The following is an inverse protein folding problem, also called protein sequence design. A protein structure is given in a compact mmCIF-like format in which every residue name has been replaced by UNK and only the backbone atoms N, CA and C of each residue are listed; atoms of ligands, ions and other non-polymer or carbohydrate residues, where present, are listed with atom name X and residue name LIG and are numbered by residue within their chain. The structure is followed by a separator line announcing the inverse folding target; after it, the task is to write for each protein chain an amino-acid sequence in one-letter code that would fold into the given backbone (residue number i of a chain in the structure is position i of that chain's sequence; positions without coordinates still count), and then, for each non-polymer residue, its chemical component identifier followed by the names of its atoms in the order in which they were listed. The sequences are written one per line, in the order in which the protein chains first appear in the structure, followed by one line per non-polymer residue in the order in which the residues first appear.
data_IF_133176229357
#
_entry.id   IF_133176229357
#
_cell.length_a   1.000
_cell.length_b   1.000
_cell.length_c   1.000
_cell.angle_alpha   90.00
_cell.angle_beta   90.00
_cell.angle_gamma   90.00
#
_symmetry.space_group_name_H-M   'P 1'
#
loop_
_entity.id
_entity.type
_entity.pdbx_description
1 polymer ?
#
# COMPACT_ATOMS: atom_id res chain seq x y z
N UNK A 1 -4.56 10.10 -5.89
CA UNK A 1 -2.86 10.65 -6.15
C UNK A 1 -1.79 10.56 -5.44
N UNK A 2 -2.08 10.53 -3.99
CA UNK A 2 -1.07 9.89 -3.11
C UNK A 2 -0.83 8.55 -3.30
N UNK A 3 -2.02 7.63 -3.33
CA UNK A 3 -1.42 5.92 -3.98
C UNK A 3 -1.06 6.26 -5.11
N UNK A 4 -0.94 6.76 -6.36
CA UNK A 4 -0.36 6.49 -7.76
C UNK A 4 1.44 6.95 -7.37
N UNK A 5 1.75 7.73 -6.07
CA UNK A 5 3.15 8.54 -6.22
C UNK A 5 3.76 7.88 -4.92
N UNK A 6 3.25 7.19 -3.65
CA UNK A 6 3.98 6.94 -2.80
C UNK A 6 5.11 6.24 -2.54
N UNK A 7 5.41 5.22 -3.68
CA UNK A 7 6.70 5.31 -4.20
C UNK A 7 7.16 5.48 -5.23
N UNK A 8 7.24 7.05 -5.48
CA UNK A 8 8.12 7.47 -6.15
C UNK A 8 10.06 7.35 -6.27
N UNK A 9 9.76 7.06 -5.06
CA UNK A 9 11.56 7.26 -4.92
C UNK A 9 12.15 5.82 -5.00
N UNK A 10 11.25 4.67 -5.31
CA UNK A 10 11.44 3.34 -5.69
C UNK A 10 12.58 2.93 -6.15
N UNK A 11 12.45 3.53 -7.56
CA UNK A 11 13.54 3.32 -8.56
C UNK A 11 14.92 3.12 -8.35
N UNK A 12 15.17 4.79 -7.58
CA UNK A 12 16.38 5.44 -7.22
C UNK A 12 17.04 5.48 -6.36
N UNK A 13 16.60 5.10 -4.86
CA UNK A 13 16.64 4.60 -3.60
C UNK A 13 17.87 3.22 -3.63
N UNK A 14 19.29 3.49 -3.57
CA UNK A 14 20.36 2.47 -3.39
C UNK A 14 20.35 1.45 -2.32
N UNK A 15 19.73 1.83 -1.24
CA UNK A 15 19.59 0.44 -0.41
C UNK A 15 18.84 -0.40 -0.65
N UNK A 16 18.01 -1.03 -2.06
CA UNK A 16 17.07 -2.17 -2.69
C UNK A 16 17.63 -3.37 -2.13
N UNK A 17 19.10 -3.62 -1.99
CA UNK A 17 19.50 -5.03 -1.58
C UNK A 17 19.56 -4.97 -0.49
N UNK A 18 19.30 -4.24 0.89
CA UNK A 18 19.40 -4.40 2.38
C UNK A 18 18.21 -3.83 2.78
N UNK A 19 17.49 -4.58 3.54
CA UNK A 19 15.90 -4.45 3.84
C UNK A 19 16.28 -2.75 4.85
N UNK A 20 16.71 -2.71 6.16
CA UNK A 20 17.69 -1.74 6.63
C UNK A 20 17.95 -0.43 5.86
N UNK A 21 18.61 -0.64 5.13
CA UNK A 21 19.39 0.55 4.16
C UNK A 21 18.14 1.26 3.13
N UNK A 22 16.71 -0.02 2.77
CA UNK A 22 16.25 0.55 1.58
C UNK A 22 15.37 1.41 2.72
N UNK A 23 14.54 0.93 3.85
CA UNK A 23 13.76 1.46 5.03
C UNK A 23 14.08 2.84 5.43
N UNK A 24 15.23 3.01 5.09
CA UNK A 24 15.88 4.24 5.93
C UNK A 24 15.40 5.73 4.82
N UNK A 25 16.16 5.14 3.52
CA UNK A 25 16.04 5.58 2.15
C UNK A 25 14.47 6.17 1.48
N UNK A 26 13.69 4.95 1.86
CA UNK A 26 12.67 5.19 0.96
C UNK A 26 11.48 5.80 1.71
N UNK A 27 10.75 6.51 1.27
CA UNK A 27 10.20 7.81 1.89
C UNK A 27 11.02 9.25 2.67
N UNK A 28 12.04 9.42 2.33
CA UNK A 28 12.58 10.44 2.70
C UNK A 28 12.94 11.47 1.73
N UNK A 29 14.20 11.74 2.11
CA UNK A 29 14.57 13.34 0.95
C UNK A 29 14.48 12.83 -0.70
N UNK A 30 14.58 11.80 -1.07
CA UNK A 30 14.60 11.91 -2.40
C UNK A 30 12.83 11.89 -2.74
N UNK A 31 11.89 10.96 -1.88
CA UNK A 31 10.39 11.07 -2.42
C UNK A 31 10.13 12.79 -2.13
N UNK A 32 10.71 13.17 -1.15
CA UNK A 32 10.10 14.68 -1.36
C UNK A 32 10.54 15.81 -2.43
N UNK A 33 11.65 15.44 -2.78
CA UNK A 33 12.57 16.04 -3.65
C UNK A 33 11.88 16.30 -4.93
N UNK A 34 11.19 14.74 -5.36
CA UNK A 34 10.65 14.80 -6.67
C UNK A 34 9.50 14.83 -6.67
N UNK A 35 8.43 15.01 -5.24
CA UNK A 35 7.42 15.42 -5.08
C UNK A 35 7.15 16.87 -5.18
N UNK A 36 7.78 17.67 -4.61
CA UNK A 36 8.82 19.03 -5.25
C UNK A 36 8.87 19.64 -5.99
N UNK A 37 9.62 18.70 -7.35
CA UNK A 37 9.97 18.75 -8.74
C UNK A 37 8.41 19.00 -9.59
N UNK A 38 7.30 18.16 -8.94
CA UNK A 38 5.93 18.08 -9.88
C UNK A 38 5.28 19.36 -9.41
N UNK A 39 5.62 20.03 -8.17
CA UNK A 39 4.47 21.35 -7.81
C UNK A 39 3.55 20.37 -6.56
N UNK A 40 3.95 19.09 -6.20
CA UNK A 40 2.59 18.34 -5.59
C UNK A 40 2.80 18.82 -4.11
N UNK A 41 1.48 19.01 -3.58
CA UNK A 41 1.34 20.02 -2.26
C UNK A 41 2.35 19.44 -1.17
N UNK A 42 2.57 20.44 -0.33
CA UNK A 42 3.46 19.89 0.41
C UNK A 42 2.61 19.07 2.01
N UNK A 43 1.43 19.35 2.32
CA UNK A 43 0.42 18.50 2.94
C UNK A 43 0.53 17.07 2.27
N UNK A 44 0.48 17.14 1.15
CA UNK A 44 0.42 15.76 0.35
C UNK A 44 1.56 14.45 0.03
N UNK A 45 2.53 15.46 0.47
CA UNK A 45 4.28 14.94 0.73
C UNK A 45 4.17 14.23 1.91
N UNK A 46 4.14 15.36 2.84
CA UNK A 46 4.13 14.64 4.24
C UNK A 46 3.21 13.27 4.58
N UNK A 47 1.94 12.96 3.94
CA UNK A 47 0.95 11.85 4.07
C UNK A 47 2.11 10.61 3.28
N UNK A 48 2.43 11.11 2.23
CA UNK A 48 3.36 9.96 1.04
C UNK A 48 4.08 9.81 2.35
N UNK A 49 4.90 10.62 3.03
CA UNK A 49 6.15 9.91 3.71
C UNK A 49 6.38 9.55 4.72
N UNK A 50 4.80 9.64 5.65
CA UNK A 50 4.09 9.04 6.51
C UNK A 50 3.50 7.39 6.29
N UNK A 51 3.91 7.17 5.00
CA UNK A 51 3.49 5.53 5.15
C UNK A 51 4.67 4.50 5.45
N UNK A 52 5.91 5.50 5.54
CA UNK A 52 7.65 4.48 6.27
C UNK A 52 7.47 4.92 7.29
N UNK A 53 7.27 4.08 8.37
CA UNK A 53 7.21 4.56 9.99
C UNK A 53 8.47 4.94 10.20
N UNK A 54 9.78 4.68 9.64
CA UNK A 54 11.48 4.90 9.58
C UNK A 54 11.77 6.35 9.70
N UNK A 55 10.61 6.87 9.13
CA UNK A 55 11.16 8.25 8.48
C UNK A 55 10.40 9.46 10.01
N UNK A 56 9.83 8.86 11.06
CA UNK A 56 9.08 9.40 12.07
C UNK A 56 8.18 10.35 12.02
N UNK A 57 7.12 10.28 10.95
CA UNK A 57 6.75 11.34 10.07
C UNK A 57 4.87 11.21 11.11
N UNK A 58 4.47 11.93 12.05
CA UNK A 58 3.02 11.19 12.05
C UNK A 58 2.05 11.45 10.66
N UNK A 59 0.97 10.22 11.64
CA UNK A 59 0.11 10.08 10.79
C UNK A 59 -1.31 10.72 11.28
N UNK A 60 -1.38 12.21 11.31
CA UNK A 60 -2.85 13.23 11.62
C UNK A 60 -3.55 13.11 10.67
N UNK A 61 -3.64 12.78 9.59
CA UNK A 61 -4.88 12.85 8.49
C UNK A 61 -5.61 10.93 8.76
N UNK A 62 -6.77 11.14 8.00
CA UNK A 62 -7.45 10.26 7.63
C UNK A 62 -6.81 9.41 6.69
N UNK A 63 -6.48 10.16 5.24
CA UNK A 63 -5.36 10.33 4.18
C UNK A 63 -4.45 8.99 4.49
N UNK A 64 -3.25 9.54 5.59
CA UNK A 64 -2.14 9.33 5.93
C UNK A 64 -2.31 7.68 6.39
N UNK A 65 -3.43 7.74 7.50
CA UNK A 65 -3.46 6.31 8.52
C UNK A 65 -4.16 5.55 6.81
N UNK A 66 -5.28 5.91 6.42
CA UNK A 66 -5.44 4.90 5.36
C UNK A 66 -3.82 4.67 4.29
N UNK A 67 -3.07 5.60 3.88
CA UNK A 67 -2.42 5.15 2.71
C UNK A 67 -1.67 4.20 3.85
N UNK A 68 -1.11 4.34 4.88
CA UNK A 68 -0.11 3.24 5.80
C UNK A 68 -0.88 2.18 5.70
N UNK A 69 -2.35 1.78 5.95
CA UNK A 69 -2.93 0.34 6.16
C UNK A 69 -3.04 -0.28 4.74
N UNK A 70 -3.70 0.72 4.00
CA UNK A 70 -3.94 -0.10 2.59
C UNK A 70 -2.73 -0.75 1.93
N UNK A 71 -1.29 0.35 2.11
CA UNK A 71 -0.29 -0.70 1.31
C UNK A 71 0.29 -1.89 1.46
N UNK A 72 0.39 -2.42 2.62
CA UNK A 72 0.87 -3.81 3.09
C UNK A 72 -0.63 -4.73 2.76
N UNK A 73 -1.51 -3.98 2.75
CA UNK A 73 -2.91 -5.08 2.48
C UNK A 73 -2.77 -5.79 0.86
N UNK A 74 -2.64 -4.32 0.02
CA UNK A 74 -2.72 -4.43 -1.88
C UNK A 74 -1.77 -5.92 -1.93
N UNK A 75 -0.35 -5.28 -1.45
CA UNK A 75 0.11 -6.34 -1.62
C UNK A 75 0.64 -7.93 -1.53
N UNK A 76 -0.29 -7.87 0.01
CA UNK A 76 -0.75 -8.76 0.16
C UNK A 76 -1.88 -9.85 -0.55
N UNK A 77 -2.86 -8.94 -0.99
CA UNK A 77 -4.02 -9.19 -2.39
C UNK A 77 -3.07 -9.93 -3.10
N UNK A 78 -2.41 -9.06 -3.68
CA UNK A 78 -1.54 -8.97 -5.13
C UNK A 78 -0.88 -10.97 -4.84
N UNK A 79 -0.12 -10.76 -3.42
CA UNK A 79 0.25 -12.88 -3.04
C UNK A 79 -0.95 -13.42 -3.54
N UNK A 80 -2.12 -13.33 -2.52
CA UNK A 80 -3.36 -14.29 -2.61
C UNK A 80 -3.79 -14.34 -3.78
N UNK A 81 -3.70 -13.45 -5.30
CA UNK A 81 -3.94 -13.79 -6.72
C UNK A 81 -2.94 -14.44 -7.24
N UNK A 82 -1.24 -14.09 -6.96
CA UNK A 82 -0.67 -15.61 -7.13
C UNK A 82 -0.61 -16.63 -7.09
N UNK A 83 -1.59 -17.09 -6.18
CA UNK A 83 -1.77 -18.38 -6.32
C UNK A 83 -2.70 -19.27 -6.52
N UNK A 84 -4.00 -18.32 -6.96
CA UNK A 84 -4.77 -18.71 -7.62
C UNK A 84 -5.18 -19.41 -8.94
N UNK A 85 -5.96 -20.09 -9.45
CA UNK A 85 -5.30 -20.90 -10.46
C UNK A 85 -5.30 -20.35 -11.77
N UNK A 86 -5.91 -18.69 -12.21
CA UNK A 86 -5.60 -18.21 -12.84
C UNK A 86 -5.10 -17.07 -12.83
N UNK A 87 -4.43 -16.63 -11.75
CA UNK A 87 -3.41 -15.49 -10.93
C UNK A 87 -3.94 -14.49 -10.98
N UNK A 88 -5.32 -14.27 -11.21
CA UNK A 88 -5.96 -12.92 -11.50
C UNK A 88 -6.37 -12.43 -10.32
N UNK A 89 -6.28 -10.84 -10.15
CA UNK A 89 -6.97 -10.69 -8.61
C UNK A 89 -8.67 -10.57 -9.36
N UNK A 90 -8.94 -10.83 -9.57
CA UNK A 90 -10.61 -10.81 -10.16
C UNK A 90 -11.40 -12.26 -9.76
N UNK A 91 -10.51 -13.45 -9.36
CA UNK A 91 -10.61 -14.43 -8.69
C UNK A 91 -10.56 -14.36 -7.48
N UNK A 92 -9.94 -13.39 -6.50
CA UNK A 92 -9.83 -13.57 -5.22
C UNK A 92 -10.84 -12.78 -4.47
N UNK A 93 -11.22 -13.73 -3.56
CA UNK A 93 -12.50 -13.48 -3.22
C UNK A 93 -11.98 -12.80 -1.65
N UNK A 94 -13.25 -12.27 -0.64
CA UNK A 94 -12.59 -11.89 0.96
C UNK A 94 -12.45 -12.80 1.83
N UNK A 95 -12.88 -13.96 1.48
CA UNK A 95 -12.65 -14.86 2.40
C UNK A 95 -11.75 -15.86 2.00
N UNK A 96 -10.98 -15.89 0.85
CA UNK A 96 -9.35 -16.02 0.76
C UNK A 96 -8.40 -15.15 0.99
N UNK A 97 -8.91 -13.90 0.97
CA UNK A 97 -7.54 -13.10 1.77
C UNK A 97 -7.91 -13.26 3.22
N UNK A 98 -9.13 -13.58 3.86
CA UNK A 98 -8.99 -13.53 5.60
C UNK A 98 -8.73 -14.42 5.74
N UNK A 99 -8.55 -15.59 4.93
CA UNK A 99 -7.99 -17.32 5.53
C UNK A 99 -6.29 -17.16 5.51
N UNK A 100 -6.01 -16.59 4.17
CA UNK A 100 -4.11 -16.29 4.08
C UNK A 100 -3.94 -15.50 5.35
N UNK A 101 -4.39 -14.66 5.65
CA UNK A 101 -4.09 -13.83 6.73
C UNK A 101 -3.56 -13.99 8.52
N UNK A 102 -4.79 -15.22 8.40
CA UNK A 102 -4.38 -15.97 9.59
C UNK A 102 -3.02 -16.39 9.13
N UNK A 103 -2.45 -17.00 8.23
CA UNK A 103 -1.31 -18.19 7.92
C UNK A 103 -0.15 -16.79 7.85
N UNK A 104 0.26 -16.85 9.08
CA UNK A 104 1.94 -16.36 9.35
C UNK A 104 3.10 -16.41 8.44
N UNK A 105 3.32 -17.69 7.71
CA UNK A 105 4.21 -17.93 6.75
C UNK A 105 3.53 -16.95 5.15
N UNK A 106 2.41 -17.17 4.92
CA UNK A 106 2.14 -16.84 3.65
C UNK A 106 2.05 -15.23 3.61
N UNK A 107 2.91 -14.74 2.74
CA UNK A 107 3.28 -13.06 2.69
C UNK A 107 3.99 -12.81 3.84
N UNK A 108 5.19 -13.50 3.88
CA UNK A 108 5.78 -13.12 5.41
C UNK A 108 6.17 -12.02 5.46
N UNK A 109 6.60 -11.48 4.86
CA UNK A 109 7.24 -9.84 4.67
C UNK A 109 6.69 -9.22 4.63
N UNK A 110 5.30 -9.40 4.65
CA UNK A 110 4.01 -8.04 5.31
C UNK A 110 3.52 -7.55 6.02
N UNK A 111 3.63 -6.59 6.48
CA UNK A 111 3.29 -6.64 8.33
C UNK A 111 2.10 -6.92 8.55
N UNK A 112 1.21 -7.69 9.18
CA UNK A 112 -0.12 -7.27 9.70
C UNK A 112 -0.64 -6.56 10.36
N UNK A 113 0.24 -5.78 11.35
CA UNK A 113 0.12 -4.93 12.07
C UNK A 113 -0.13 -3.89 11.46
N UNK A 114 0.68 -2.95 10.05
CA UNK A 114 0.18 -2.13 9.50
C UNK A 114 -1.42 -2.11 8.91
N UNK A 115 -1.65 -2.84 8.64
CA UNK A 115 -2.99 -3.75 7.67
C UNK A 115 -3.99 -3.55 9.18
N UNK A 116 -3.54 -3.84 10.40
CA UNK A 116 -4.87 -3.82 11.14
C UNK A 116 -4.59 -3.12 12.47
N UNK A 117 -3.49 -1.28 11.75
CA UNK A 117 -3.82 -0.15 11.79
C UNK A 117 -5.47 0.22 11.16
N UNK A 118 -6.10 0.01 10.40
CA UNK A 118 -7.36 0.53 9.85
C UNK A 118 -8.39 0.23 11.18
N UNK A 119 -7.96 -0.76 12.08
CA UNK A 119 -9.32 -1.03 13.14
C UNK A 119 -8.88 0.27 14.10
N UNK A 120 -7.40 0.34 14.42
CA UNK A 120 -7.07 1.11 15.51
C UNK A 120 -7.18 2.75 15.27
N UNK A 121 -6.80 2.67 13.84
CA UNK A 121 -6.73 4.65 13.69
C UNK A 121 -7.56 4.75 12.60
N UNK A 122 -8.03 3.87 11.82
CA UNK A 122 -9.55 4.68 11.03
C UNK A 122 -10.82 4.12 11.50
N UNK A 123 -10.99 2.95 12.64
CA UNK A 123 -11.91 2.89 13.12
C UNK A 123 -12.97 1.57 12.16
N UNK A 124 -12.28 0.83 11.53
CA UNK A 124 -12.74 0.24 10.48
C UNK A 124 -12.27 -1.41 10.13
N UNK A 125 -13.41 -1.96 10.41
CA UNK A 125 -13.23 -3.66 10.34
C UNK A 125 -12.15 -4.16 9.68
N UNK A 126 -11.47 -5.14 9.98
CA UNK A 126 -10.32 -5.65 9.16
C UNK A 126 -11.32 -6.75 7.85
N UNK A 127 -12.17 -7.31 7.78
CA UNK A 127 -13.12 -8.33 6.81
C UNK A 127 -13.39 -6.85 6.14
N UNK A 128 -14.24 -5.59 6.87
CA UNK A 128 -14.72 -4.54 5.89
C UNK A 128 -13.51 -3.68 4.75
N UNK A 129 -12.45 -3.61 5.65
CA UNK A 129 -11.13 -2.91 4.59
C UNK A 129 -10.63 -3.59 3.92
N UNK A 130 -10.85 -5.17 3.84
CA UNK A 130 -10.32 -6.00 2.67
C UNK A 130 -11.18 -6.00 1.87
N UNK A 131 -12.48 -6.26 1.86
CA UNK A 131 -13.69 -5.73 0.91
C UNK A 131 -13.61 -4.30 0.11
N UNK A 132 -13.29 -3.35 0.63
CA UNK A 132 -12.86 -2.27 0.23
C UNK A 132 -11.94 -2.16 -1.13
N UNK A 133 -10.99 -2.98 -0.25
CA UNK A 133 -9.49 -2.19 -0.89
C UNK A 133 -9.49 -3.69 -2.39
N UNK A 134 -10.24 -4.88 -1.91
CA UNK A 134 -10.19 -5.98 -3.26
C UNK A 134 -11.07 -5.17 -4.04
N UNK A 135 -12.31 -4.83 -3.54
CA UNK A 135 -13.03 -4.45 -4.47
C UNK A 135 -12.73 -3.13 -5.78
N UNK A 136 -12.05 -2.37 -4.78
CA UNK A 136 -11.04 -1.00 -5.58
C UNK A 136 -10.03 -1.47 -6.65
N UNK A 137 -9.60 -2.54 -5.91
CA UNK A 137 -8.51 -3.38 -6.74
C UNK A 137 -8.48 -4.02 -8.07
N UNK A 138 -10.14 -4.56 -8.01
CA UNK A 138 -11.02 -5.29 -9.11
C UNK A 138 -11.13 -4.18 -10.33
N UNK A 139 -12.03 -2.94 -9.48
CA UNK A 139 -12.07 -2.00 -10.17
C UNK A 139 -11.05 -1.05 -11.19
N UNK A 140 -9.90 -1.23 -10.84
CA UNK A 140 -8.40 -0.89 -11.50
C UNK A 140 -8.09 -1.35 -13.07
N UNK A 141 -9.42 -2.11 -14.09
CA UNK A 141 -9.37 -2.10 -15.42
C UNK A 141 -9.51 -1.15 -15.36
N UNK A 142 -8.44 -0.92 -16.40
CA UNK A 142 -8.19 0.24 -17.52
C UNK A 142 -9.30 0.28 -18.30
N UNK A 143 -9.96 1.04 -18.66
CA UNK A 143 -11.14 0.96 -19.65
C UNK A 143 -9.98 1.29 -21.04
N UNK A 144 -9.44 -0.04 -21.22
CA UNK A 144 -9.46 -0.33 -22.77
C UNK A 144 -9.90 -0.82 -23.46
N UNK A 145 -10.95 0.37 -23.86
CA UNK A 145 -12.51 -0.06 -24.60
C UNK A 145 -12.25 1.44 -24.79
N UNK A 146 -11.26 2.27 -25.90
CA UNK A 146 -10.98 3.11 -26.60
C UNK A 146 -11.45 1.93 -27.97
N UNK A 147 -12.62 1.54 -28.39
CA UNK A 147 -12.97 1.41 -29.68
C UNK A 147 -14.20 2.16 -29.52
N UNK A 148 -14.38 3.72 -30.26
CA UNK A 148 -15.34 4.32 -30.91
C UNK A 148 -14.59 5.91 -31.41
#
# INVERSE_FOLDING_TARGET
MCGLLHDIDYEQITGKENMDAHMKEHCGELTKKFLKEIDFPADLIRVIQSHNEVQNIPRDSRLAKALFAVDGLTGFIVAVSKIMPDKQISSVKVESVIKRFKEKRFAAAVNREHILSCETELGIPKERFVEMVLESMKDLRFKNNINN
#
